data_IF_485092074122
#
_entry.id   IF_485092074122
#
_cell.length_a   1.000
_cell.length_b   1.000
_cell.length_c   1.000
_cell.angle_alpha   90.00
_cell.angle_beta   90.00
_cell.angle_gamma   90.00
#
_symmetry.space_group_name_H-M   'P 1'
#
loop_
_entity.id
_entity.type
_entity.pdbx_description
1 polymer ?
#
# COMPACT_ATOMS: atom_id res chain seq x y z
N UNK A 1 21.32 -28.46 17.25
CA UNK A 1 22.10 -26.89 17.69
C UNK A 1 20.99 -26.03 17.69
N UNK A 2 20.25 -25.15 18.93
CA UNK A 2 18.86 -25.01 18.96
C UNK A 2 19.06 -22.98 19.20
N UNK A 3 18.77 -22.52 18.26
CA UNK A 3 18.51 -20.95 17.54
C UNK A 3 17.42 -20.50 18.69
N UNK A 4 18.28 -20.00 19.89
CA UNK A 4 17.32 -18.85 20.33
C UNK A 4 18.29 -17.79 20.47
N UNK A 5 16.74 -16.61 20.08
CA UNK A 5 17.22 -15.24 20.26
C UNK A 5 17.53 -13.90 19.41
N UNK A 6 16.37 -14.07 18.04
CA UNK A 6 16.56 -12.26 18.31
C UNK A 6 15.68 -11.20 18.97
N UNK A 7 16.00 -10.85 19.88
CA UNK A 7 15.39 -9.74 20.53
C UNK A 7 14.28 -8.91 19.47
N UNK A 8 13.31 -9.30 19.94
CA UNK A 8 11.69 -8.14 19.64
C UNK A 8 12.62 -6.69 20.28
N UNK A 9 13.03 -6.16 18.98
CA UNK A 9 12.86 -4.70 19.47
C UNK A 9 11.60 -4.22 18.97
N UNK A 10 11.28 -3.43 20.29
CA UNK A 10 10.07 -2.97 20.25
C UNK A 10 9.71 -1.95 19.41
N UNK A 11 8.54 -2.12 18.88
CA UNK A 11 8.24 -0.98 17.73
C UNK A 11 7.71 -0.07 18.10
N UNK A 12 8.48 1.10 18.64
CA UNK A 12 7.53 2.45 19.19
C UNK A 12 6.49 2.57 18.36
N UNK A 13 5.56 2.58 19.51
CA UNK A 13 3.61 2.71 19.14
C UNK A 13 3.86 4.11 18.38
N UNK A 14 2.82 3.75 16.99
CA UNK A 14 2.94 5.28 16.10
C UNK A 14 1.27 5.73 17.30
N UNK A 15 2.14 6.60 17.90
CA UNK A 15 0.88 7.76 18.45
C UNK A 15 0.19 8.46 17.58
N UNK A 16 -0.55 8.37 16.78
CA UNK A 16 -1.29 9.34 15.35
C UNK A 16 -2.02 8.46 14.99
N UNK A 17 -3.01 8.60 15.74
CA UNK A 17 -4.33 7.45 15.38
C UNK A 17 -5.76 8.36 14.35
N UNK A 18 -5.70 9.40 14.58
CA UNK A 18 -6.85 10.26 14.48
C UNK A 18 -6.56 11.88 13.48
N UNK A 19 -5.50 12.61 13.76
CA UNK A 19 -5.29 13.76 12.89
C UNK A 19 -4.89 13.87 11.57
N UNK A 20 -4.25 12.76 11.30
CA UNK A 20 -3.53 12.66 9.95
C UNK A 20 -4.20 12.21 8.39
N UNK A 21 -5.29 12.03 8.86
CA UNK A 21 -5.85 11.70 7.44
C UNK A 21 -6.57 13.09 6.30
N UNK A 22 -6.34 12.69 5.33
CA UNK A 22 -6.63 14.17 4.49
C UNK A 22 -8.44 14.22 4.30
N UNK A 23 -9.23 14.93 4.06
CA UNK A 23 -10.48 15.05 4.09
C UNK A 23 -10.81 14.64 2.94
N UNK A 24 -10.57 14.02 1.70
CA UNK A 24 -10.38 13.06 0.33
C UNK A 24 -10.11 11.44 1.03
N UNK A 25 -9.30 11.51 1.68
CA UNK A 25 -8.75 10.31 2.48
C UNK A 25 -9.81 9.70 3.02
N UNK A 26 -10.30 11.07 4.10
CA UNK A 26 -11.82 10.45 4.61
C UNK A 26 -12.74 10.00 4.13
N UNK A 27 -13.47 10.97 3.23
CA UNK A 27 -14.51 10.65 2.16
C UNK A 27 -14.62 9.18 1.76
N UNK A 28 -12.91 8.68 1.19
CA UNK A 28 -13.21 7.73 0.54
C UNK A 28 -13.20 6.27 1.38
N UNK A 29 -12.87 6.45 2.67
CA UNK A 29 -12.86 5.43 3.81
C UNK A 29 -14.15 5.03 4.54
N UNK A 30 -14.63 6.58 4.42
CA UNK A 30 -16.07 6.63 5.16
C UNK A 30 -17.33 6.21 3.79
N UNK A 31 -16.85 6.29 2.93
CA UNK A 31 -18.03 5.36 1.46
C UNK A 31 -17.75 4.23 1.78
N UNK A 32 -16.31 3.40 1.88
CA UNK A 32 -16.25 1.79 2.09
C UNK A 32 -16.97 1.83 3.93
N UNK A 33 -16.74 2.57 4.39
CA UNK A 33 -17.84 1.73 6.16
C UNK A 33 -19.04 1.59 5.25
N UNK A 34 -19.56 2.46 4.18
CA UNK A 34 -21.12 2.34 3.67
C UNK A 34 -21.42 1.25 3.33
N UNK A 35 -20.10 0.56 2.39
CA UNK A 35 -20.65 -0.63 1.57
C UNK A 35 -20.62 -1.16 2.46
N UNK A 36 -19.56 -1.87 3.42
CA UNK A 36 -19.52 -2.71 4.52
C UNK A 36 -21.00 -2.80 5.18
N UNK A 37 -21.96 -1.46 5.74
CA UNK A 37 -22.71 -1.57 6.71
C UNK A 37 -24.08 -2.27 5.71
N UNK A 38 -23.97 -2.59 4.54
CA UNK A 38 -25.14 -2.72 3.69
C UNK A 38 -25.78 -4.18 4.20
N UNK A 39 -27.11 -4.35 4.52
CA UNK A 39 -27.33 -5.34 5.25
C UNK A 39 -27.97 -6.65 4.68
N UNK A 40 -28.23 -6.51 3.41
CA UNK A 40 -27.83 -7.40 2.36
C UNK A 40 -27.11 -8.34 1.83
N UNK A 41 -26.81 -9.61 2.28
CA UNK A 41 -25.05 -9.69 2.03
C UNK A 41 -25.04 -10.04 0.51
N UNK A 42 -26.43 -10.06 -0.31
CA UNK A 42 -26.10 -10.32 -2.02
C UNK A 42 -25.64 -9.13 -2.70
N UNK A 43 -26.39 -7.69 -1.88
CA UNK A 43 -26.22 -6.69 -2.34
C UNK A 43 -24.85 -6.10 -1.94
N UNK A 44 -24.25 -6.38 -0.78
CA UNK A 44 -23.17 -5.92 -0.12
C UNK A 44 -22.06 -6.42 -0.57
N UNK A 45 -22.08 -7.87 -1.50
CA UNK A 45 -20.98 -8.73 -2.09
C UNK A 45 -21.05 -7.87 -3.49
N UNK A 46 -22.11 -7.69 -4.32
CA UNK A 46 -22.21 -6.50 -5.58
C UNK A 46 -21.17 -5.27 -5.38
N UNK A 47 -22.01 -4.72 -4.39
CA UNK A 47 -21.30 -3.24 -4.66
C UNK A 47 -19.75 -2.92 -4.12
N UNK A 48 -19.09 -4.25 -3.53
CA UNK A 48 -17.90 -4.86 -2.75
C UNK A 48 -17.41 -4.67 -4.36
N UNK A 49 -17.34 -6.07 -5.28
CA UNK A 49 -16.83 -6.60 -6.37
C UNK A 49 -17.20 -5.21 -7.09
N UNK A 50 -18.08 -3.96 -7.13
CA UNK A 50 -17.66 -2.59 -8.28
C UNK A 50 -16.70 -1.98 -7.97
N UNK A 51 -16.43 -2.06 -6.09
CA UNK A 51 -15.73 -1.20 -5.63
C UNK A 51 -14.21 -2.05 -5.73
N UNK A 52 -14.22 -3.23 -5.62
CA UNK A 52 -12.70 -3.78 -5.49
C UNK A 52 -12.73 -3.81 -7.56
N UNK A 53 -13.56 -3.89 -8.65
CA UNK A 53 -13.13 -3.53 -10.05
C UNK A 53 -12.50 -2.71 -10.25
N UNK A 54 -13.23 -1.21 -9.56
CA UNK A 54 -12.35 0.05 -10.24
C UNK A 54 -11.20 0.66 -9.63
N UNK A 55 -11.17 0.06 -8.19
CA UNK A 55 -10.37 0.06 -7.32
C UNK A 55 -8.72 -0.76 -8.55
N UNK A 56 -8.87 -2.03 -8.84
CA UNK A 56 -7.80 -2.77 -9.70
C UNK A 56 -7.46 -1.74 -11.18
N UNK A 57 -8.70 -1.14 -11.59
CA UNK A 57 -7.97 -0.09 -12.66
C UNK A 57 -7.56 1.20 -11.77
N UNK A 58 -7.87 1.63 -11.26
CA UNK A 58 -7.46 2.47 -10.84
C UNK A 58 -5.82 2.46 -9.53
N UNK A 59 -5.57 1.75 -9.03
CA UNK A 59 -4.56 1.53 -7.87
C UNK A 59 -3.04 1.68 -8.90
N UNK A 60 -2.60 0.94 -9.96
CA UNK A 60 -1.76 1.33 -10.59
C UNK A 60 -1.59 2.52 -10.53
N UNK A 61 -2.07 3.54 -11.05
CA UNK A 61 -2.06 5.15 -11.55
C UNK A 61 -1.94 6.24 -10.21
N UNK A 62 -2.74 5.44 -8.85
CA UNK A 62 -2.36 6.09 -7.60
C UNK A 62 -1.06 5.90 -6.81
N UNK A 63 -0.14 4.26 -7.49
CA UNK A 63 0.55 4.28 -6.56
C UNK A 63 1.62 4.36 -7.51
N UNK A 64 1.65 5.06 -9.12
CA UNK A 64 3.05 5.56 -9.63
C UNK A 64 2.42 7.31 -8.93
N UNK A 65 1.42 8.26 -8.76
CA UNK A 65 1.65 9.27 -8.31
C UNK A 65 2.08 9.23 -6.71
N UNK A 66 1.85 8.51 -6.12
CA UNK A 66 2.88 8.16 -4.84
C UNK A 66 4.22 7.61 -4.72
N UNK A 67 4.60 6.89 -5.98
CA UNK A 67 6.04 6.70 -6.27
C UNK A 67 6.55 8.23 -6.70
N UNK A 68 6.28 8.73 -7.65
CA UNK A 68 6.61 10.14 -8.02
C UNK A 68 7.22 11.25 -6.56
N UNK A 69 5.79 11.51 -5.68
CA UNK A 69 6.28 12.29 -4.51
C UNK A 69 7.61 11.71 -3.94
N UNK A 70 7.64 10.34 -3.78
CA UNK A 70 8.73 9.59 -3.26
C UNK A 70 10.15 10.41 -4.04
N UNK A 71 10.31 10.11 -5.57
CA UNK A 71 11.42 10.20 -6.24
C UNK A 71 11.43 11.59 -6.34
N UNK A 72 10.78 12.69 -6.25
CA UNK A 72 10.54 14.32 -6.01
C UNK A 72 11.34 14.35 -5.08
N UNK A 73 11.12 14.37 -3.95
CA UNK A 73 11.62 14.49 -2.53
C UNK A 73 13.13 13.70 -2.58
N UNK A 74 13.06 12.97 -3.31
CA UNK A 74 14.93 12.44 -2.87
C UNK A 74 15.52 12.69 -4.49
N UNK A 75 15.27 12.99 -5.07
CA UNK A 75 15.79 14.16 -6.18
C UNK A 75 16.31 15.78 -5.68
N UNK A 76 15.36 16.07 -4.25
CA UNK A 76 15.92 17.07 -3.59
C UNK A 76 16.64 17.00 -2.15
N UNK A 77 17.48 15.46 -2.22
CA UNK A 77 18.40 14.65 -1.43
C UNK A 77 17.66 14.61 0.02
N UNK A 78 16.23 14.88 -0.26
CA UNK A 78 15.73 14.56 1.53
C UNK A 78 15.90 13.33 2.09
N UNK A 79 16.55 13.17 3.10
CA UNK A 79 16.46 11.85 3.87
C UNK A 79 15.19 10.67 3.61
N UNK A 80 15.19 9.41 3.16
CA UNK A 80 14.31 8.42 3.67
C UNK A 80 13.42 8.33 4.92
N UNK A 81 14.15 9.15 6.26
CA UNK A 81 13.43 9.24 7.17
C UNK A 81 12.17 10.78 7.43
N UNK A 82 13.10 11.71 6.95
CA UNK A 82 12.54 12.97 7.10
C UNK A 82 10.82 12.90 5.58
N UNK A 83 11.25 11.74 4.82
CA UNK A 83 9.99 11.59 3.55
C UNK A 83 9.04 10.60 4.38
N UNK A 84 9.38 9.66 5.28
CA UNK A 84 8.65 8.78 6.03
C UNK A 84 7.94 9.41 6.91
N UNK A 85 8.28 10.41 7.93
CA UNK A 85 7.74 11.91 8.68
C UNK A 85 6.57 12.46 7.95
N UNK A 86 7.05 12.99 7.18
CA UNK A 86 6.54 13.93 5.90
C UNK A 86 5.13 13.22 5.15
N UNK A 87 5.09 11.99 4.98
CA UNK A 87 4.23 11.52 4.62
C UNK A 87 3.49 10.59 5.40
N UNK A 88 4.05 10.25 6.76
CA UNK A 88 3.03 9.73 7.47
C UNK A 88 3.34 7.90 6.96
N UNK A 89 4.49 7.40 6.96
CA UNK A 89 4.26 6.23 6.49
C UNK A 89 5.81 5.68 6.52
N UNK A 90 6.06 4.38 6.84
CA UNK A 90 7.04 3.56 7.40
C UNK A 90 8.50 4.06 6.68
N UNK A 91 9.73 3.98 7.05
CA UNK A 91 11.03 4.27 6.56
C UNK A 91 11.22 2.77 5.12
N UNK A 92 10.60 1.73 5.61
CA UNK A 92 10.77 0.39 4.65
C UNK A 92 10.10 0.86 3.65
N UNK A 93 8.38 1.44 3.74
CA UNK A 93 7.76 1.66 2.48
C UNK A 93 8.34 2.70 1.45
N UNK A 94 8.07 3.78 1.71
CA UNK A 94 9.16 5.05 1.63
C UNK A 94 10.37 4.10 0.49
N UNK A 95 11.32 3.12 0.71
CA UNK A 95 12.31 2.23 0.10
C UNK A 95 11.97 1.54 -0.73
N UNK A 96 10.77 0.55 -0.78
CA UNK A 96 9.86 -0.15 -1.55
C UNK A 96 9.02 0.21 -2.56
N UNK A 97 8.82 1.84 -2.19
CA UNK A 97 8.04 2.65 -3.48
C UNK A 97 8.82 3.20 -4.30
N UNK A 98 10.00 3.82 -3.85
CA UNK A 98 11.15 4.39 -4.58
C UNK A 98 11.94 3.33 -5.52
N UNK A 99 12.16 2.05 -4.68
CA UNK A 99 13.14 0.50 -5.68
C UNK A 99 11.54 0.10 -6.92
N UNK A 100 10.42 0.62 -6.63
CA UNK A 100 9.48 0.01 -7.45
C UNK A 100 8.97 -1.43 -7.26
N UNK A 101 8.86 -1.92 -5.94
CA UNK A 101 8.72 -2.81 -5.07
C UNK A 101 7.30 -2.84 -4.71
N UNK A 102 6.77 -1.42 -4.90
CA UNK A 102 5.14 -1.35 -4.37
C UNK A 102 4.06 -1.43 -5.35
N UNK A 103 4.81 -2.24 -6.36
CA UNK A 103 3.67 -3.11 -7.40
C UNK A 103 3.67 -4.03 -6.62
N UNK A 104 2.43 -4.96 -6.70
CA UNK A 104 1.97 -5.94 -5.77
C UNK A 104 2.69 -7.29 -6.18
N UNK A 105 3.20 -8.13 -5.16
CA UNK A 105 3.57 -9.04 -4.80
C UNK A 105 3.04 -10.69 -5.61
N UNK A 106 2.62 -10.02 -6.89
CA UNK A 106 1.78 -10.70 -8.18
C UNK A 106 1.93 -10.27 -9.78
N UNK A 107 2.65 -9.21 -9.96
CA UNK A 107 2.87 -9.03 -11.11
C UNK A 107 3.98 -9.14 -11.97
N UNK A 108 4.77 -9.48 -11.14
CA UNK A 108 5.62 -10.60 -12.30
C UNK A 108 5.27 -11.27 -13.04
N UNK A 109 4.92 -11.26 -14.24
CA UNK A 109 4.76 -12.59 -14.99
C UNK A 109 5.86 -13.30 -14.32
N UNK A 110 5.18 -14.72 -14.47
CA UNK A 110 5.79 -15.78 -14.44
C UNK A 110 6.08 -16.10 -16.05
N UNK A 111 6.98 -16.11 -15.80
CA UNK A 111 7.73 -16.46 -17.21
C UNK A 111 7.58 -18.15 -17.19
N UNK A 112 6.63 -18.06 -18.60
CA UNK A 112 6.44 -19.85 -18.62
C UNK A 112 7.69 -20.76 -18.81
N UNK A 113 7.78 -21.54 -18.28
CA UNK A 113 9.07 -22.61 -18.35
C UNK A 113 8.41 -22.65 -20.33
N UNK A 114 9.56 -22.54 -20.90
CA UNK A 114 9.53 -23.32 -22.33
C UNK A 114 9.52 -24.33 -22.68
N UNK A 115 8.48 -25.16 -23.32
CA UNK A 115 8.43 -26.47 -23.47
C UNK A 115 9.22 -26.72 -23.91
N UNK A 116 9.71 -28.48 -23.46
CA UNK A 116 11.22 -29.04 -23.69
C UNK A 116 11.24 -29.43 -25.50
N UNK A 117 12.53 -29.62 -26.19
CA UNK A 117 12.18 -30.17 -27.61
C UNK A 117 11.95 -31.56 -27.48
N UNK A 118 11.79 -32.01 -27.80
CA UNK A 118 11.23 -33.57 -28.40
C UNK A 118 12.78 -33.97 -28.95
#
# INVERSE_FOLDING_TARGET
MPWHTLRQVARPERTGMADDITEEARQVIDALKHVEAIDDPVERAVAISQVLKDYKDRAPKLRDMQREAVLLLRAQEVSYRKIADRLGISLGAVQNIERGHGSAWGTKPRKKPAPDPE
#
